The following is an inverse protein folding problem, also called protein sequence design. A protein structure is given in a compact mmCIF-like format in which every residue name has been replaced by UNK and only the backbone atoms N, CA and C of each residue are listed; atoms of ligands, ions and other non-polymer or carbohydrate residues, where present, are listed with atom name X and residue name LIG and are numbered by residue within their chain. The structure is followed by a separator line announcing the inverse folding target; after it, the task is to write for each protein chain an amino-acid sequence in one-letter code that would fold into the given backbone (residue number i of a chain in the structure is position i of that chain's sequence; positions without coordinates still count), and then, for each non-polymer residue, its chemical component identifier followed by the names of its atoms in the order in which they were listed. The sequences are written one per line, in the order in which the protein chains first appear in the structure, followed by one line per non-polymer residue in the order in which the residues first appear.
data_IF_899559850050
#
_entry.id   IF_899559850050
#
_cell.length_a   1.000
_cell.length_b   1.000
_cell.length_c   1.000
_cell.angle_alpha   90.00
_cell.angle_beta   90.00
_cell.angle_gamma   90.00
#
_symmetry.space_group_name_H-M   'P 1'
#
loop_
_entity.id
_entity.type
_entity.pdbx_description
1 polymer ?
#
# COMPACT_ATOMS: atom_id res chain seq x y z
N UNK A 1 13.05 7.21 4.22
CA UNK A 1 12.99 6.59 5.12
C UNK A 1 13.92 6.08 5.26
N UNK A 2 15.09 6.52 6.97
CA UNK A 2 15.96 6.25 7.70
C UNK A 2 16.50 7.16 7.94
N UNK A 3 16.76 7.22 9.40
CA UNK A 3 17.57 6.86 9.80
C UNK A 3 17.23 6.37 11.81
N UNK A 4 16.27 6.48 12.00
CA UNK A 4 15.63 6.27 13.36
C UNK A 4 14.78 5.16 13.67
N UNK A 5 15.20 3.76 13.78
CA UNK A 5 14.13 2.70 13.50
C UNK A 5 13.68 2.19 14.76
N UNK A 6 12.62 2.82 15.30
CA UNK A 6 11.44 2.86 16.51
C UNK A 6 10.43 2.33 16.00
N UNK A 7 9.80 2.43 14.32
CA UNK A 7 8.84 2.37 14.38
C UNK A 7 8.59 1.49 13.10
N UNK A 8 7.65 0.52 12.86
CA UNK A 8 8.07 -1.10 12.36
C UNK A 8 6.52 -0.63 10.99
N UNK A 9 5.74 0.16 11.56
CA UNK A 9 4.77 0.67 10.82
C UNK A 9 4.54 2.08 10.07
N UNK A 10 3.93 2.28 8.85
CA UNK A 10 3.39 3.74 8.45
C UNK A 10 1.83 3.75 8.17
N UNK A 11 0.96 4.54 8.97
CA UNK A 11 -0.34 4.74 8.42
C UNK A 11 -0.68 5.42 7.25
N UNK A 12 -1.32 5.20 6.25
CA UNK A 12 -1.91 6.34 4.98
C UNK A 12 -3.36 6.08 4.70
N UNK A 13 -3.69 6.88 4.46
CA UNK A 13 -5.30 6.94 3.27
C UNK A 13 -4.56 6.81 2.36
N UNK A 14 -5.50 6.03 1.75
CA UNK A 14 -5.31 5.51 -0.12
C UNK A 14 -5.23 6.61 -0.71
N UNK A 15 -6.21 7.26 -0.59
CA UNK A 15 -5.98 8.94 -1.56
C UNK A 15 -4.10 9.68 -1.53
N UNK A 16 -4.19 9.85 -0.07
CA UNK A 16 -2.92 9.99 0.15
C UNK A 16 -1.61 9.44 -0.60
N UNK A 17 -1.99 8.27 -0.70
CA UNK A 17 -0.78 6.91 -0.78
C UNK A 17 -0.89 7.29 -2.48
N UNK A 18 -1.49 7.48 -3.25
CA UNK A 18 -2.24 8.10 -4.64
C UNK A 18 -1.11 9.21 -4.99
N UNK A 19 -1.04 9.97 -4.06
CA UNK A 19 -0.79 11.60 -4.27
C UNK A 19 1.19 11.57 -3.93
N UNK A 20 2.11 11.01 -4.46
CA UNK A 20 3.56 11.16 -4.91
C UNK A 20 4.62 10.98 -3.53
N UNK A 21 4.50 10.17 -2.42
CA UNK A 21 5.01 9.78 -1.93
C UNK A 21 6.08 8.51 -1.99
N UNK A 22 7.47 8.07 -1.78
CA UNK A 22 7.90 7.48 -1.82
C UNK A 22 8.24 6.23 -1.01
N UNK A 23 7.82 5.15 -1.11
CA UNK A 23 8.15 4.38 0.02
C UNK A 23 8.87 3.26 -0.11
N UNK A 24 9.97 3.21 -0.25
CA UNK A 24 10.91 2.25 -1.16
C UNK A 24 11.85 2.07 0.31
N UNK A 25 11.25 2.21 1.89
CA UNK A 25 11.81 1.83 2.91
C UNK A 25 10.83 0.37 3.30
N UNK A 26 9.64 0.50 2.87
CA UNK A 26 8.41 -0.63 3.22
C UNK A 26 8.54 -1.38 2.11
N UNK A 27 8.58 -2.98 2.63
CA UNK A 27 8.14 -4.45 1.57
C UNK A 27 6.80 -5.28 1.83
N UNK A 28 5.96 -4.77 2.60
CA UNK A 28 4.92 -4.94 3.12
C UNK A 28 3.76 -3.93 3.08
N UNK A 29 2.66 -4.31 2.32
CA UNK A 29 1.47 -3.20 2.22
C UNK A 29 0.46 -3.82 2.31
N UNK A 30 -0.27 -3.17 3.12
CA UNK A 30 -1.93 -3.91 3.82
C UNK A 30 -2.83 -3.13 3.07
N UNK A 31 -3.54 -3.04 2.12
CA UNK A 31 -4.60 -2.46 1.77
C UNK A 31 -5.79 -2.93 3.10
N UNK A 32 -6.36 -2.21 3.66
CA UNK A 32 -7.12 -2.55 4.57
C UNK A 32 -8.84 -1.98 3.90
N UNK A 33 -8.92 -1.09 3.41
CA UNK A 33 -10.08 -0.77 2.75
C UNK A 33 -10.13 -0.19 1.09
N UNK A 34 -10.24 -1.55 0.07
CA UNK A 34 -10.06 -1.29 -1.43
C UNK A 34 -10.68 -0.03 -1.79
N UNK A 35 -10.29 0.89 -2.45
CA UNK A 35 -11.56 1.56 -3.05
C UNK A 35 -12.01 1.08 -4.50
N UNK A 36 -13.16 1.89 -4.60
CA UNK A 36 -13.76 1.97 -5.87
C UNK A 36 -13.60 1.58 -6.76
N UNK A 37 -12.41 2.52 -6.98
CA UNK A 37 -11.77 2.97 -8.08
C UNK A 37 -10.19 1.87 -8.24
N UNK A 38 -10.08 0.56 -8.47
CA UNK A 38 -8.97 -0.20 -8.95
C UNK A 38 -7.53 0.67 -9.45
N UNK A 39 -7.75 1.88 -9.81
CA UNK A 39 -6.34 2.65 -10.46
C UNK A 39 -5.96 3.34 -8.87
N UNK A 40 -6.55 3.61 -8.42
CA UNK A 40 -6.63 4.26 -6.48
C UNK A 40 -5.36 3.13 -6.37
N UNK A 41 -5.86 2.23 -5.56
CA UNK A 41 -5.02 1.07 -5.02
C UNK A 41 -3.53 0.82 -6.07
N UNK A 42 -3.66 0.59 -7.40
CA UNK A 42 -2.57 0.87 -7.68
C UNK A 42 -1.76 1.25 -7.93
N UNK A 43 -2.18 3.01 -8.01
CA UNK A 43 -1.54 3.82 -7.39
C UNK A 43 -0.86 4.07 -6.17
N UNK A 44 -1.13 3.37 -5.36
CA UNK A 44 -1.27 3.06 -3.96
C UNK A 44 -0.23 2.60 -3.86
N UNK A 45 -0.16 0.76 -3.98
CA UNK A 45 0.93 -0.12 -4.29
C UNK A 45 2.08 0.51 -5.16
N UNK A 46 2.12 1.09 -6.05
CA UNK A 46 3.56 1.37 -6.83
C UNK A 46 4.12 2.35 -5.98
N UNK A 47 3.88 2.96 -5.12
CA UNK A 47 5.14 3.93 -4.27
C UNK A 47 5.50 2.78 -3.37
N UNK A 48 5.79 2.14 -3.13
CA UNK A 48 6.40 1.11 -2.25
C UNK A 48 7.26 -0.10 -3.42
N UNK A 49 5.94 -0.78 -4.20
CA UNK A 49 6.69 -1.72 -5.74
C UNK A 49 6.82 -0.25 -6.42
N UNK A 50 8.32 0.02 -6.96
CA UNK A 50 8.79 0.58 -7.62
C UNK A 50 10.49 0.14 -7.88
N UNK A 51 10.83 0.79 -9.21
CA UNK A 51 12.30 0.91 -9.40
C UNK A 51 13.28 1.58 -8.39
N UNK A 52 14.08 0.40 -8.06
CA UNK A 52 14.84 1.00 -6.84
C UNK A 52 14.59 0.13 -5.57
N UNK A 53 13.61 -0.70 -5.27
CA UNK A 53 13.25 -1.40 -4.43
C UNK A 53 14.03 -2.92 -4.58
N UNK A 54 15.02 -3.13 -3.94
CA UNK A 54 15.67 -4.24 -3.50
C UNK A 54 15.26 -5.46 -3.10
N UNK A 55 14.25 -5.12 -1.83
CA UNK A 55 13.52 -6.20 -1.00
C UNK A 55 12.46 -6.67 -2.10
N UNK A 56 11.98 -7.94 -2.09
CA UNK A 56 10.10 -8.49 -2.47
C UNK A 56 9.59 -7.72 -1.54
N UNK A 57 8.72 -7.54 -2.24
CA UNK A 57 7.21 -6.33 -2.29
C UNK A 57 6.67 -7.09 -2.32
N UNK A 58 5.64 -7.54 -0.96
CA UNK A 58 4.23 -8.45 -1.14
C UNK A 58 2.89 -7.81 -0.52
N UNK A 59 2.00 -7.52 -1.56
CA UNK A 59 0.95 -6.74 -1.40
C UNK A 59 -0.15 -7.77 -0.95
N UNK A 60 -1.28 -7.32 0.45
CA UNK A 60 -2.32 -7.89 1.14
C UNK A 60 -3.20 -7.06 0.63
N UNK A 61 -4.50 -7.64 -0.01
CA UNK A 61 -5.62 -7.08 -0.06
C UNK A 61 -6.64 -7.23 0.91
N UNK A 62 -7.06 -7.22 2.25
CA UNK A 62 -8.24 -7.60 2.97
C UNK A 62 -9.55 -7.35 2.63
N UNK A 63 -10.02 -8.61 1.97
CA UNK A 63 -11.52 -8.61 1.88
C UNK A 63 -12.43 -8.99 2.84
N UNK A 64 -13.33 -8.34 3.25
CA UNK A 64 -14.58 -9.30 4.06
C UNK A 64 -15.41 -10.05 3.42
N UNK A 65 -15.69 -10.91 4.01
CA UNK A 65 -16.50 -12.31 3.19
C UNK A 65 -18.22 -11.36 3.20
N UNK A 66 -19.06 -12.03 1.92
CA UNK A 66 -20.37 -12.02 1.80
C UNK A 66 -20.44 -10.31 1.45
N UNK A 67 -19.33 -9.62 1.49
CA UNK A 67 -19.57 -7.66 1.30
C UNK A 67 -19.58 -7.82 -0.26
N UNK A 68 -19.62 -6.00 -0.51
CA UNK A 68 -19.88 -5.90 -1.79
C UNK A 68 -18.42 -5.76 -2.53
N UNK A 69 -16.95 -5.77 -0.94
CA UNK A 69 -15.63 -5.67 -1.44
C UNK A 69 -15.09 -6.70 -2.15
N UNK A 70 -15.88 -7.99 -2.76
CA UNK A 70 -15.37 -9.58 -3.30
C UNK A 70 -15.70 -8.93 -4.86
N UNK A 71 -16.77 -7.89 -5.22
CA UNK A 71 -17.11 -7.75 -6.18
C UNK A 71 -16.34 -6.42 -6.77
N UNK A 72 -14.98 -5.95 -6.13
CA UNK A 72 -14.43 -4.66 -6.36
C UNK A 72 -13.17 -4.78 -7.39
#
# INVERSE_FOLDING_TARGET
MRLDSNYDAFLLTTRVGGLGINLTGANRVIIFDPDWNPATDTQARERAWRIGQEKQVTIYRLLSAGTIEEKV
#
